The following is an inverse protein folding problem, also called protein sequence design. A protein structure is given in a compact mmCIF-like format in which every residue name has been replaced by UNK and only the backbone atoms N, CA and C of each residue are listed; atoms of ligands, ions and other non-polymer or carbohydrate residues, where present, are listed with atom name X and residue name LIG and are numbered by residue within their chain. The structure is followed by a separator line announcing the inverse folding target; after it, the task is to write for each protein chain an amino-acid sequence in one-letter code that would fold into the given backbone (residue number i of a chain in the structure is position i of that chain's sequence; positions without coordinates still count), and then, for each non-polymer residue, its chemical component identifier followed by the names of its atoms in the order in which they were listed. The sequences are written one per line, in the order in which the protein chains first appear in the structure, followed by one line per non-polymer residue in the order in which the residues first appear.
data_IF_265003748601
#
_entry.id   IF_265003748601
#
_cell.length_a   1.000
_cell.length_b   1.000
_cell.length_c   1.000
_cell.angle_alpha   90.00
_cell.angle_beta   90.00
_cell.angle_gamma   90.00
#
_symmetry.space_group_name_H-M   'P 1'
#
loop_
_entity.id
_entity.type
_entity.pdbx_description
1 polymer ?
#
# COMPACT_ATOMS: atom_id res chain seq x y z
N UNK A 1 52.40 -59.75 42.37
CA UNK A 1 52.00 -60.19 40.71
C UNK A 1 50.73 -60.74 41.06
N UNK A 2 49.83 -61.02 39.98
CA UNK A 2 49.03 -61.52 39.17
C UNK A 2 47.90 -61.53 39.79
N UNK A 3 47.13 -60.62 39.17
CA UNK A 3 45.61 -61.08 38.53
C UNK A 3 44.68 -62.02 39.52
N UNK A 4 43.18 -61.59 39.97
CA UNK A 4 42.33 -60.80 39.01
C UNK A 4 41.08 -61.61 38.45
N UNK A 5 40.02 -61.12 38.99
CA UNK A 5 38.65 -61.23 37.86
C UNK A 5 38.47 -63.55 38.40
N UNK A 6 36.64 -63.24 38.63
CA UNK A 6 35.64 -62.31 38.44
C UNK A 6 34.55 -62.82 38.99
N UNK A 7 33.73 -62.38 39.62
CA UNK A 7 32.28 -61.72 39.72
C UNK A 7 30.91 -62.89 39.19
N UNK A 8 29.83 -63.55 39.23
CA UNK A 8 28.95 -63.78 38.59
C UNK A 8 28.16 -63.91 40.11
N UNK A 9 26.90 -63.42 40.10
CA UNK A 9 26.12 -62.66 39.47
C UNK A 9 24.53 -63.09 39.52
N UNK A 10 23.54 -62.46 41.07
CA UNK A 10 22.50 -62.86 40.89
C UNK A 10 21.81 -61.87 41.31
N UNK A 11 20.41 -61.49 40.59
CA UNK A 11 19.64 -60.44 40.42
C UNK A 11 19.27 -60.08 41.66
N UNK A 12 19.02 -58.52 41.68
CA UNK A 12 17.66 -57.62 42.64
C UNK A 12 17.27 -56.67 42.36
N UNK A 13 15.83 -56.84 42.14
CA UNK A 13 14.61 -56.22 41.85
C UNK A 13 14.66 -54.93 41.07
N UNK A 14 14.00 -55.48 39.80
CA UNK A 14 12.67 -54.31 39.24
C UNK A 14 11.98 -53.61 40.11
N UNK A 15 11.95 -52.60 40.49
CA UNK A 15 10.98 -51.90 41.86
C UNK A 15 9.96 -51.50 41.01
N UNK A 16 8.64 -51.82 40.84
CA UNK A 16 7.19 -51.60 40.22
C UNK A 16 7.31 -50.31 39.33
N UNK A 17 7.90 -49.02 39.85
CA UNK A 17 8.06 -47.93 39.62
C UNK A 17 8.88 -47.27 38.81
N UNK A 18 10.14 -48.28 38.39
CA UNK A 18 10.70 -48.24 37.18
C UNK A 18 9.74 -48.76 36.35
N UNK A 19 9.27 -49.60 36.10
CA UNK A 19 8.40 -50.59 34.88
C UNK A 19 7.24 -49.65 34.80
N UNK A 20 6.58 -49.10 35.36
CA UNK A 20 5.49 -47.67 35.14
C UNK A 20 6.54 -46.21 34.59
N UNK A 21 7.66 -46.23 35.08
CA UNK A 21 8.22 -45.33 34.10
C UNK A 21 8.74 -44.97 32.76
N UNK A 22 8.84 -46.81 32.71
CA UNK A 22 9.13 -47.38 31.25
C UNK A 22 8.04 -47.20 30.27
N UNK A 23 6.97 -47.70 30.68
CA UNK A 23 5.75 -47.54 30.18
C UNK A 23 5.14 -46.40 29.50
N UNK A 24 5.62 -45.35 30.46
CA UNK A 24 4.96 -44.04 30.33
C UNK A 24 5.80 -43.48 29.22
N UNK A 25 7.27 -44.12 29.05
CA UNK A 25 8.25 -43.64 28.40
C UNK A 25 8.15 -43.72 26.91
N UNK A 26 7.40 -44.91 26.83
CA UNK A 26 6.93 -46.01 25.62
C UNK A 26 6.26 -45.30 24.67
N UNK A 27 4.69 -44.92 25.52
CA UNK A 27 3.54 -44.18 25.81
C UNK A 27 3.88 -42.70 24.94
N UNK A 28 4.93 -42.03 25.64
CA UNK A 28 5.25 -40.46 25.23
C UNK A 28 5.78 -40.45 24.40
N UNK A 29 6.52 -41.90 23.54
CA UNK A 29 7.31 -41.63 22.23
C UNK A 29 6.52 -42.40 21.00
N UNK A 30 5.35 -43.47 21.70
CA UNK A 30 4.38 -43.15 20.75
C UNK A 30 3.51 -42.26 20.17
N UNK A 31 3.07 -41.08 21.34
CA UNK A 31 2.25 -40.03 20.96
C UNK A 31 3.26 -39.24 20.39
N UNK A 32 4.48 -39.02 20.56
CA UNK A 32 5.10 -38.43 19.37
C UNK A 32 5.29 -38.73 18.20
N UNK A 33 5.21 -39.77 18.08
CA UNK A 33 5.40 -40.18 16.50
C UNK A 33 4.24 -40.28 15.65
N UNK A 34 2.97 -39.99 16.63
CA UNK A 34 1.48 -40.02 16.18
C UNK A 34 1.34 -38.50 15.40
N UNK A 35 2.21 -37.57 16.83
CA UNK A 35 1.62 -36.15 16.60
C UNK A 35 3.07 -36.06 15.09
N UNK A 36 4.03 -36.46 15.01
CA UNK A 36 5.02 -36.40 14.05
C UNK A 36 4.14 -36.43 12.78
N UNK A 37 3.41 -37.95 12.64
CA UNK A 37 2.45 -38.48 11.78
C UNK A 37 1.94 -37.24 11.44
N UNK A 38 0.71 -36.81 11.90
CA UNK A 38 -0.16 -35.62 11.81
C UNK A 38 0.41 -34.65 11.56
N UNK A 39 1.70 -34.27 12.14
CA UNK A 39 1.58 -32.89 11.44
C UNK A 39 2.52 -33.21 10.37
N UNK A 40 3.18 -33.94 10.15
CA UNK A 40 3.89 -34.11 8.70
C UNK A 40 2.37 -34.85 7.73
N UNK A 41 1.75 -34.97 8.12
CA UNK A 41 0.78 -35.08 6.83
C UNK A 41 -0.63 -33.39 6.67
N UNK A 42 0.09 -32.54 8.13
CA UNK A 42 -0.47 -31.72 7.49
C UNK A 42 1.02 -30.83 6.69
N UNK A 43 1.61 -30.53 7.17
CA UNK A 43 2.84 -29.93 6.28
C UNK A 43 3.14 -30.28 4.82
N UNK A 44 2.73 -31.54 4.17
CA UNK A 44 2.24 -32.07 3.43
C UNK A 44 1.27 -31.65 2.58
N UNK A 45 0.60 -31.73 3.45
CA UNK A 45 -0.76 -30.66 2.83
C UNK A 45 -0.99 -29.63 2.83
N UNK A 46 0.02 -28.79 3.21
CA UNK A 46 0.30 -27.24 3.00
C UNK A 46 1.41 -26.99 1.87
N UNK A 47 2.31 -27.75 1.39
CA UNK A 47 3.31 -27.56 0.66
C UNK A 47 3.45 -29.06 -0.55
N UNK A 48 2.42 -28.40 -1.46
CA UNK A 48 2.66 -28.73 -2.75
C UNK A 48 1.20 -28.60 -3.85
N UNK A 49 0.58 -27.47 -2.89
CA UNK A 49 -0.35 -27.45 -4.70
C UNK A 49 1.06 -26.51 -5.43
N UNK A 50 1.54 -26.93 -6.02
CA UNK A 50 2.05 -26.15 -7.26
C UNK A 50 1.16 -25.95 -8.35
N UNK A 51 0.09 -25.37 -8.36
CA UNK A 51 -0.81 -25.28 -9.07
C UNK A 51 0.23 -25.35 -10.70
N UNK A 52 -0.36 -26.54 -11.32
CA UNK A 52 0.40 -26.39 -12.48
C UNK A 52 0.37 -25.95 -13.87
N UNK A 53 1.16 -24.66 -13.65
CA UNK A 53 0.55 -23.57 -14.87
C UNK A 53 0.04 -24.00 -16.04
N UNK A 54 -0.88 -24.06 -16.82
CA UNK A 54 -0.56 -24.51 -18.32
C UNK A 54 0.41 -23.68 -19.35
N UNK A 55 0.85 -24.39 -20.08
CA UNK A 55 1.68 -23.49 -21.61
C UNK A 55 1.79 -22.30 -21.63
N UNK A 56 0.12 -22.10 -21.88
CA UNK A 56 -0.32 -20.54 -22.28
C UNK A 56 0.17 -19.78 -21.08
N UNK A 57 -0.40 -20.08 -19.75
CA UNK A 57 -0.32 -19.19 -18.78
C UNK A 57 1.42 -19.09 -18.15
N UNK A 58 2.17 -20.04 -18.51
CA UNK A 58 3.78 -19.69 -18.68
C UNK A 58 4.18 -18.76 -19.46
N UNK A 59 3.74 -18.65 -20.71
CA UNK A 59 3.79 -17.91 -21.93
C UNK A 59 3.38 -16.75 -21.41
N UNK A 60 2.34 -15.85 -20.77
CA UNK A 60 1.51 -14.79 -20.04
C UNK A 60 2.57 -14.53 -19.05
N UNK A 61 3.08 -15.47 -18.60
CA UNK A 61 4.39 -15.39 -17.44
C UNK A 61 5.35 -14.15 -18.06
N UNK A 62 5.79 -15.18 -18.86
CA UNK A 62 6.94 -14.94 -19.60
C UNK A 62 7.21 -13.66 -20.09
N UNK A 63 6.01 -13.59 -21.04
CA UNK A 63 5.71 -12.23 -22.02
C UNK A 63 5.54 -11.11 -20.99
N UNK A 64 4.61 -10.80 -20.05
CA UNK A 64 4.69 -9.60 -18.52
C UNK A 64 5.96 -9.25 -18.01
N UNK A 65 6.60 -10.26 -18.04
CA UNK A 65 8.12 -10.03 -17.58
C UNK A 65 8.70 -9.40 -18.56
N UNK A 66 8.95 -9.66 -20.01
CA UNK A 66 9.84 -9.04 -20.76
C UNK A 66 8.99 -7.42 -21.05
N UNK A 67 7.54 -7.42 -20.97
CA UNK A 67 7.24 -6.51 -21.38
C UNK A 67 7.70 -5.05 -19.87
N UNK A 68 7.80 -5.81 -18.95
CA UNK A 68 8.31 -4.88 -17.58
C UNK A 68 9.45 -4.54 -17.71
N UNK A 69 10.12 -5.73 -17.81
CA UNK A 69 11.60 -5.13 -18.18
C UNK A 69 12.39 -4.23 -19.39
N UNK A 70 11.39 -4.21 -20.50
CA UNK A 70 11.72 -3.62 -21.18
C UNK A 70 11.22 -2.08 -20.90
N UNK A 71 9.78 -1.71 -20.28
CA UNK A 71 9.45 -0.87 -19.74
C UNK A 71 9.82 -0.49 -18.36
N UNK A 72 11.21 -0.83 -17.91
CA UNK A 72 11.74 -0.39 -16.83
C UNK A 72 12.25 1.30 -17.12
N UNK A 73 11.95 2.10 -15.88
CA UNK A 73 12.79 3.35 -16.15
C UNK A 73 14.15 3.17 -16.00
N UNK A 74 15.11 2.64 -16.97
CA UNK A 74 16.43 2.61 -17.06
C UNK A 74 17.13 3.37 -16.30
N UNK A 75 16.77 5.02 -17.24
CA UNK A 75 17.47 6.75 -16.26
C UNK A 75 17.30 6.73 -14.69
N UNK A 76 15.68 6.18 -14.36
CA UNK A 76 15.75 6.20 -13.10
C UNK A 76 16.34 5.78 -12.30
N UNK A 77 16.50 4.76 -12.80
CA UNK A 77 16.84 3.35 -12.17
C UNK A 77 18.54 3.59 -11.58
N UNK A 78 19.03 4.08 -12.47
CA UNK A 78 20.55 4.49 -12.57
C UNK A 78 20.63 6.10 -11.92
N UNK A 79 19.93 6.89 -12.45
CA UNK A 79 19.70 8.04 -11.19
C UNK A 79 19.69 7.22 -9.93
N UNK A 80 18.67 6.69 -9.44
CA UNK A 80 18.41 6.48 -8.28
C UNK A 80 20.49 5.61 -7.67
N UNK A 81 20.74 4.62 -8.61
CA UNK A 81 21.65 4.33 -8.10
C UNK A 81 22.70 5.61 -8.11
N UNK A 82 22.99 6.35 -8.57
CA UNK A 82 23.83 7.64 -8.32
C UNK A 82 23.80 8.20 -7.01
N UNK A 83 22.51 8.50 -7.19
CA UNK A 83 21.81 9.31 -5.63
C UNK A 83 22.52 8.35 -4.35
N UNK A 84 22.14 6.88 -4.24
CA UNK A 84 22.32 6.31 -3.25
C UNK A 84 24.22 6.06 -2.91
N UNK A 85 25.20 6.45 -4.32
CA UNK A 85 26.31 6.75 -3.60
C UNK A 85 26.45 7.67 -3.43
N UNK A 86 26.38 9.18 -3.72
CA UNK A 86 26.81 10.17 -3.43
C UNK A 86 25.85 9.89 -2.07
N UNK A 87 24.57 9.23 -1.07
CA UNK A 87 24.60 9.49 0.17
C UNK A 87 25.34 8.79 0.76
N UNK A 88 26.08 7.89 0.42
CA UNK A 88 26.92 6.68 1.22
C UNK A 88 28.40 7.64 1.32
N UNK A 89 28.41 8.48 0.65
CA UNK A 89 30.08 9.07 0.03
C UNK A 89 30.01 10.44 0.86
N UNK A 90 28.44 11.15 0.98
CA UNK A 90 28.65 11.65 2.04
C UNK A 90 28.55 11.55 3.41
N UNK A 91 27.66 10.13 3.86
CA UNK A 91 27.61 10.11 5.30
C UNK A 91 29.57 9.42 5.59
N UNK A 92 30.49 9.16 4.91
CA UNK A 92 31.80 8.46 5.06
C UNK A 92 32.08 10.23 4.76
N UNK A 93 31.90 11.33 4.89
CA UNK A 93 32.54 12.32 4.81
C UNK A 93 32.31 13.63 5.80
N UNK A 94 30.88 12.83 6.57
CA UNK A 94 30.03 13.43 7.97
C UNK A 94 31.45 14.09 9.13
N UNK A 95 31.57 15.22 9.29
CA UNK A 95 32.06 15.53 10.55
C UNK A 95 31.12 15.69 11.57
N UNK A 96 32.08 14.99 12.64
CA UNK A 96 31.51 14.24 13.54
C UNK A 96 31.58 15.42 15.06
N UNK A 97 30.83 16.62 14.64
CA UNK A 97 30.71 17.75 15.71
C UNK A 97 30.82 17.61 17.07
N UNK A 98 31.71 17.78 18.10
CA UNK A 98 31.31 17.77 19.66
C UNK A 98 29.70 17.63 20.10
N UNK A 99 28.76 16.90 20.84
CA UNK A 99 27.39 16.85 21.25
C UNK A 99 27.35 18.91 21.94
N UNK A 100 28.58 19.38 22.51
CA UNK A 100 28.01 20.76 22.91
C UNK A 100 28.21 21.52 22.09
N UNK A 101 29.11 21.97 20.92
CA UNK A 101 28.69 22.41 19.73
C UNK A 101 27.61 22.30 19.13
N UNK A 102 27.36 21.35 18.82
CA UNK A 102 25.74 20.95 18.20
C UNK A 102 24.26 21.68 18.98
N UNK A 103 24.81 21.49 20.20
CA UNK A 103 23.56 21.73 20.80
C UNK A 103 23.80 23.44 20.78
N UNK A 104 24.80 24.04 20.85
CA UNK A 104 24.56 25.56 21.08
C UNK A 104 24.42 26.11 19.79
N UNK A 105 24.47 25.64 18.49
CA UNK A 105 24.43 25.95 17.29
C UNK A 105 23.03 26.19 17.04
N UNK A 106 22.54 25.11 17.87
CA UNK A 106 20.68 25.01 17.18
C UNK A 106 19.86 25.88 18.01
N UNK A 107 20.56 26.24 19.51
CA UNK A 107 20.18 27.33 19.95
C UNK A 107 20.08 28.28 19.26
N UNK A 108 21.34 28.57 19.25
CA UNK A 108 21.11 29.90 17.91
C UNK A 108 20.64 30.36 17.10
N UNK A 109 20.64 29.49 15.89
CA UNK A 109 19.66 29.24 14.79
C UNK A 109 18.22 29.52 15.40
N UNK A 110 17.90 28.69 16.87
CA UNK A 110 16.12 28.76 17.25
C UNK A 110 16.22 30.28 17.59
N UNK A 111 16.97 31.02 18.05
CA UNK A 111 17.22 31.97 18.85
C UNK A 111 16.91 33.38 17.85
N UNK A 112 17.97 32.93 16.42
CA UNK A 112 17.54 34.07 15.08
C UNK A 112 15.73 33.66 14.63
N UNK A 113 15.81 32.15 14.70
CA UNK A 113 14.45 32.32 14.16
C UNK A 113 13.18 32.53 15.22
N UNK A 114 13.52 32.34 16.12
CA UNK A 114 12.41 33.46 17.11
C UNK A 114 12.01 34.91 16.91
N UNK A 115 13.08 35.47 16.89
CA UNK A 115 13.51 36.89 16.46
C UNK A 115 12.57 37.64 14.99
N UNK A 116 12.24 36.35 14.56
CA UNK A 116 11.44 36.70 13.03
C UNK A 116 9.86 37.07 13.70
N UNK A 117 9.15 37.98 12.84
CA UNK A 117 7.78 38.19 12.83
C UNK A 117 6.88 37.30 13.14
N UNK A 118 6.02 36.79 13.60
CA UNK A 118 5.11 35.94 13.92
C UNK A 118 4.15 36.23 12.60
N UNK A 119 4.17 34.95 11.98
CA UNK A 119 3.95 34.38 10.68
C UNK A 119 4.14 35.09 9.62
N UNK A 120 5.76 34.87 9.58
CA UNK A 120 6.89 34.82 8.73
C UNK A 120 6.55 33.39 7.73
N UNK A 121 7.05 33.44 6.05
CA UNK A 121 6.68 32.59 5.58
C UNK A 121 8.27 31.61 5.28
N UNK A 122 7.67 30.55 5.00
CA UNK A 122 8.86 29.33 5.36
C UNK A 122 10.40 29.72 4.14
N UNK A 123 10.14 30.91 3.25
CA UNK A 123 10.92 31.62 2.54
C UNK A 123 11.56 31.97 3.53
N UNK A 124 11.28 33.09 4.08
CA UNK A 124 11.96 33.95 5.07
C UNK A 124 12.57 33.44 6.56
N UNK A 125 11.99 32.22 6.79
CA UNK A 125 12.83 31.38 7.53
C UNK A 125 14.17 30.74 7.40
N UNK A 126 14.33 29.83 6.11
CA UNK A 126 15.00 29.90 5.23
C UNK A 126 16.34 30.76 5.13
N UNK A 127 15.87 31.78 4.40
CA UNK A 127 16.97 33.39 4.12
C UNK A 127 17.60 33.68 5.50
N UNK A 128 16.82 33.42 6.80
CA UNK A 128 17.47 34.08 8.05
C UNK A 128 18.34 33.15 8.32
N UNK A 129 17.95 32.01 8.11
CA UNK A 129 19.11 30.50 8.34
C UNK A 129 20.57 30.63 8.01
N UNK A 130 20.07 30.70 6.60
CA UNK A 130 21.68 31.09 5.23
C UNK A 130 22.29 32.16 5.96
N UNK A 131 21.60 33.67 5.94
CA UNK A 131 22.17 34.52 6.49
C UNK A 131 23.41 34.26 7.65
N UNK A 132 22.44 33.67 8.58
CA UNK A 132 23.11 33.28 9.70
C UNK A 132 24.17 32.45 9.59
N UNK A 133 24.09 31.25 8.67
CA UNK A 133 25.08 30.45 8.63
C UNK A 133 26.56 31.11 7.83
N UNK A 134 26.43 31.97 6.78
CA UNK A 134 27.13 33.11 6.70
C UNK A 134 27.85 34.03 7.01
N UNK A 135 27.15 34.81 7.88
CA UNK A 135 27.75 35.42 9.40
C UNK A 135 28.53 34.89 9.74
N UNK A 136 27.99 33.58 10.71
CA UNK A 136 29.45 32.67 10.90
C UNK A 136 30.07 32.12 10.76
N UNK A 137 30.37 31.59 8.77
CA UNK A 137 31.65 31.29 8.56
C UNK A 137 32.33 32.65 8.42
N UNK A 138 32.06 33.84 8.23
CA UNK A 138 33.31 34.99 8.19
C UNK A 138 33.62 34.99 9.40
N UNK A 139 33.01 34.74 10.39
CA UNK A 139 33.54 34.97 12.12
C UNK A 139 34.60 33.97 12.27
N UNK A 140 34.61 32.73 11.60
CA UNK A 140 35.41 32.07 11.74
C UNK A 140 36.40 31.93 11.01
N UNK A 141 36.82 32.73 9.79
CA UNK A 141 37.72 32.87 8.70
C UNK A 141 38.30 34.61 9.45
N UNK A 142 37.75 35.30 10.20
CA UNK A 142 38.36 36.43 10.71
C UNK A 142 39.09 35.98 12.25
N UNK A 143 38.57 34.94 12.43
CA UNK A 143 39.33 34.79 14.48
C UNK A 143 38.75 36.01 14.97
N UNK A 144 37.65 35.83 15.04
CA UNK A 144 36.87 37.21 15.99
C UNK A 144 36.54 36.76 17.16
N UNK A 145 37.03 37.30 18.43
CA UNK A 145 36.39 36.70 19.43
C UNK A 145 35.19 36.47 20.27
N UNK A 146 34.27 36.55 19.46
CA UNK A 146 32.60 36.12 19.68
C UNK A 146 32.87 34.34 19.53
N UNK A 147 33.88 33.44 18.93
CA UNK A 147 34.02 32.28 18.85
C UNK A 147 34.74 31.75 20.20
N UNK A 148 34.86 32.27 21.52
CA UNK A 148 34.68 31.72 22.60
C UNK A 148 34.08 31.34 23.51
N UNK A 149 32.49 31.51 22.95
CA UNK A 149 31.42 31.21 23.62
C UNK A 149 30.64 30.30 22.75
N UNK A 150 31.32 29.32 21.40
CA UNK A 150 30.24 28.61 20.81
C UNK A 150 31.07 27.68 20.42
N UNK A 151 32.51 28.05 20.88
CA UNK A 151 33.72 26.76 20.46
C UNK A 151 35.39 26.86 21.67
N UNK A 152 35.38 25.65 21.83
CA UNK A 152 36.51 25.56 23.38
C UNK A 152 37.53 25.50 22.87
N UNK A 153 37.91 25.12 21.52
CA UNK A 153 39.58 24.74 20.64
C UNK A 153 39.08 24.79 19.59
N UNK A 154 40.68 25.49 18.73
CA UNK A 154 40.95 25.78 17.62
C UNK A 154 39.99 24.21 16.74
N UNK A 155 40.49 23.01 17.16
CA UNK A 155 39.73 21.45 15.95
C UNK A 155 38.48 21.83 16.19
N UNK A 156 37.83 22.41 17.29
CA UNK A 156 36.15 22.61 17.13
C UNK A 156 35.94 23.65 16.33
N UNK A 157 36.78 24.76 15.66
CA UNK A 157 36.75 25.33 15.40
C UNK A 157 36.72 25.50 13.45
N UNK A 158 37.62 24.60 13.04
CA UNK A 158 37.54 23.69 11.82
C UNK A 158 36.71 22.86 11.81
N UNK A 159 36.41 22.12 12.80
CA UNK A 159 35.55 20.92 12.24
C UNK A 159 33.98 21.56 11.86
N UNK A 160 33.99 23.05 13.11
CA UNK A 160 32.39 23.53 12.52
C UNK A 160 32.46 23.80 11.20
N UNK A 161 33.62 25.28 10.69
CA UNK A 161 33.59 25.14 9.73
C UNK A 161 33.46 24.87 8.39
N UNK A 162 34.00 23.91 8.60
CA UNK A 162 34.34 21.88 7.91
C UNK A 162 32.64 22.01 7.32
N UNK A 163 32.13 21.56 8.64
CA UNK A 163 30.31 21.19 8.85
C UNK A 163 29.42 22.33 8.01
N UNK A 164 29.65 23.90 8.27
CA UNK A 164 29.02 24.67 7.98
C UNK A 164 29.20 25.05 6.30
N UNK A 165 30.55 25.10 5.98
CA UNK A 165 30.63 25.07 4.18
C UNK A 165 30.02 23.80 3.61
N UNK A 166 30.74 22.82 3.93
CA UNK A 166 30.48 21.56 2.87
C UNK A 166 29.49 20.37 3.18
N UNK A 167 28.76 20.66 4.82
CA UNK A 167 28.12 19.31 5.30
C UNK A 167 27.02 19.69 5.94
N UNK A 168 26.84 20.85 5.28
CA UNK A 168 25.21 22.05 6.27
C UNK A 168 23.99 21.01 6.34
N UNK A 169 23.66 20.60 4.71
CA UNK A 169 22.34 19.77 5.52
C UNK A 169 22.45 18.57 6.43
N UNK A 170 23.51 17.85 6.27
CA UNK A 170 23.86 16.73 7.20
C UNK A 170 24.09 17.67 8.58
N UNK A 171 24.58 18.83 8.77
CA UNK A 171 24.94 19.39 10.49
C UNK A 171 22.79 19.78 10.43
N UNK A 172 22.61 20.27 9.62
CA UNK A 172 20.73 20.27 10.21
C UNK A 172 19.94 19.59 10.60
N UNK A 173 20.03 17.96 9.56
CA UNK A 173 19.61 17.39 10.18
C UNK A 173 19.79 16.70 11.59
N UNK A 174 21.34 17.08 11.85
CA UNK A 174 21.76 16.40 13.19
C UNK A 174 21.65 16.91 14.35
N UNK A 175 21.11 18.39 14.05
CA UNK A 175 20.44 19.47 15.10
C UNK A 175 19.01 19.23 15.37
N UNK A 176 18.59 18.41 14.27
CA UNK A 176 16.96 18.32 14.27
C UNK A 176 16.12 20.16 13.47
N UNK A 177 16.56 20.56 13.05
CA UNK A 177 16.73 21.85 12.39
C UNK A 177 15.80 21.77 10.92
N UNK A 178 14.54 21.29 10.76
CA UNK A 178 14.00 21.00 9.43
C UNK A 178 12.77 22.19 9.07
N UNK A 179 13.45 22.87 8.18
CA UNK A 179 12.55 24.16 7.22
C UNK A 179 11.89 23.63 5.97
N UNK A 180 10.53 23.29 5.96
CA UNK A 180 10.11 22.95 4.58
C UNK A 180 10.28 23.97 3.81
N UNK A 181 10.27 22.97 2.08
CA UNK A 181 10.60 24.39 0.96
C UNK A 181 9.18 24.61 0.82
N UNK A 182 9.08 25.55 0.61
CA UNK A 182 7.42 25.74 -0.22
C UNK A 182 7.76 25.31 -1.77
N UNK A 183 7.55 23.91 -1.69
CA UNK A 183 7.37 23.24 -3.44
C UNK A 183 6.20 23.80 -3.70
N UNK A 184 6.24 24.53 -4.95
CA UNK A 184 4.96 24.80 -5.83
C UNK A 184 5.15 24.04 -6.50
N UNK A 185 4.34 22.61 -6.11
CA UNK A 185 4.15 21.86 -7.63
C UNK A 185 3.35 22.72 -8.41
N UNK A 186 4.02 22.91 -9.84
CA UNK A 186 3.47 23.01 -10.86
C UNK A 186 3.14 22.05 -11.51
N UNK A 187 1.48 21.87 -11.24
CA UNK A 187 1.05 20.52 -11.74
C UNK A 187 0.80 20.64 -13.23
N UNK A 188 1.89 19.88 -13.99
CA UNK A 188 2.43 19.58 -15.13
C UNK A 188 1.16 18.23 -15.50
N UNK A 189 0.01 19.30 -16.11
CA UNK A 189 -0.69 18.24 -16.89
C UNK A 189 0.22 17.51 -17.78
N UNK A 190 0.53 16.76 -17.66
CA UNK A 190 1.32 15.79 -19.19
C UNK A 190 0.69 14.86 -20.09
N UNK A 191 -0.68 15.67 -19.76
CA UNK A 191 -2.26 14.88 -20.31
C UNK A 191 -2.12 15.03 -21.81
N UNK A 192 -1.50 14.51 -22.82
CA UNK A 192 -1.90 15.20 -24.27
C UNK A 192 -3.82 15.34 -24.53
N UNK A 193 -3.81 16.29 -24.83
CA UNK A 193 -5.38 16.89 -24.81
C UNK A 193 -6.26 16.13 -25.94
N UNK A 194 -5.63 14.90 -26.59
CA UNK A 194 -6.17 14.28 -27.34
C UNK A 194 -5.84 13.17 -27.30
N UNK A 195 -5.97 12.04 -25.92
CA UNK A 195 -5.53 10.87 -25.67
C UNK A 195 -6.77 10.43 -25.24
N UNK A 196 -6.99 9.74 -25.63
CA UNK A 196 -8.98 8.65 -25.20
C UNK A 196 -8.78 8.88 -24.26
N UNK A 197 -9.84 8.87 -23.15
CA UNK A 197 -9.27 8.47 -21.57
C UNK A 197 -9.58 7.34 -21.42
N UNK A 198 -8.79 6.78 -21.11
CA UNK A 198 -8.17 5.26 -20.85
C UNK A 198 -9.75 4.54 -20.17
N UNK A 199 -9.65 3.73 -20.96
CA UNK A 199 -11.08 3.42 -21.03
C UNK A 199 -11.19 2.11 -19.75
N UNK A 200 -11.80 2.00 -18.91
CA UNK A 200 -11.63 1.41 -17.56
C UNK A 200 -12.03 0.19 -17.92
N UNK A 201 -11.20 -0.91 -17.53
CA UNK A 201 -11.20 -1.80 -17.96
C UNK A 201 -12.07 -3.11 -17.16
N UNK A 202 -13.16 -3.39 -18.12
CA UNK A 202 -14.24 -4.10 -17.42
C UNK A 202 -13.79 -5.70 -16.97
N UNK A 203 -13.83 -5.95 -16.08
CA UNK A 203 -13.59 -7.80 -16.18
C UNK A 203 -14.86 -8.13 -16.57
N UNK A 204 -14.02 -9.86 -17.05
CA UNK A 204 -15.04 -10.52 -17.59
C UNK A 204 -15.00 -10.48 -19.23
N UNK A 205 -16.13 -11.64 -19.72
CA UNK A 205 -16.42 -11.08 -21.00
C UNK A 205 -16.55 -9.84 -21.86
N UNK A 206 -16.69 -10.08 -22.87
CA UNK A 206 -16.96 -8.46 -23.43
C UNK A 206 -18.31 -8.03 -23.41
N UNK A 207 -18.94 -7.18 -23.26
CA UNK A 207 -19.67 -6.40 -23.04
C UNK A 207 -20.69 -6.59 -25.24
N UNK A 208 -21.90 -6.63 -25.20
CA UNK A 208 -22.24 -6.66 -26.40
C UNK A 208 -22.99 -5.26 -26.53
N UNK A 209 -22.55 -4.88 -27.89
CA UNK A 209 -23.86 -3.51 -27.40
C UNK A 209 -24.88 -3.40 -27.32
N UNK A 210 -25.99 -4.20 -27.11
CA UNK A 210 -27.12 -4.16 -27.20
C UNK A 210 -27.21 -4.13 -25.52
N UNK A 211 -26.53 -3.98 -24.89
CA UNK A 211 -26.25 -4.29 -23.49
C UNK A 211 -26.39 -2.21 -23.09
N UNK A 212 -25.57 -1.49 -23.88
CA UNK A 212 -25.41 0.10 -23.60
C UNK A 212 -24.80 0.47 -22.08
N UNK A 213 -23.66 -0.41 -22.24
CA UNK A 213 -23.07 -0.30 -20.66
C UNK A 213 -22.96 1.28 -20.21
N UNK A 214 -23.11 1.76 -19.36
CA UNK A 214 -22.74 2.72 -18.63
C UNK A 214 -21.68 2.50 -17.43
N UNK A 215 -20.37 3.10 -17.15
CA UNK A 215 -19.85 3.16 -15.91
C UNK A 215 -20.72 3.68 -15.02
N UNK A 216 -20.33 3.90 -13.87
CA UNK A 216 -20.51 4.29 -12.52
C UNK A 216 -22.26 4.94 -12.47
N UNK A 217 -22.83 4.38 -12.99
CA UNK A 217 -24.04 4.86 -13.26
C UNK A 217 -25.16 3.64 -12.79
N UNK A 218 -26.56 4.00 -11.83
CA UNK A 218 -27.54 3.03 -11.08
C UNK A 218 -28.90 3.49 -11.66
N UNK A 219 -29.31 2.79 -12.56
CA UNK A 219 -31.17 2.96 -13.21
C UNK A 219 -32.01 2.69 -12.15
N UNK A 220 -32.85 3.60 -11.95
CA UNK A 220 -33.87 3.26 -11.13
C UNK A 220 -34.45 2.10 -11.95
N UNK A 221 -36.05 1.35 -11.29
CA UNK A 221 -36.73 0.80 -12.04
C UNK A 221 -37.27 -0.34 -10.71
N UNK A 222 -38.21 -0.98 -11.07
CA UNK A 222 -39.38 -2.02 -10.55
C UNK A 222 -38.23 -3.30 -10.74
N UNK A 223 -37.65 -4.25 -9.90
CA UNK A 223 -36.98 -5.39 -9.70
C UNK A 223 -37.28 -6.71 -10.30
N UNK A 224 -37.40 -6.73 -11.42
CA UNK A 224 -37.62 -8.40 -12.03
C UNK A 224 -37.05 -9.16 -11.41
N UNK A 225 -36.06 -9.19 -11.28
CA UNK A 225 -35.25 -10.07 -10.07
C UNK A 225 -34.07 -9.26 -9.32
N UNK A 226 -34.05 -9.71 -7.65
CA UNK A 226 -33.38 -8.95 -7.07
C UNK A 226 -32.35 -9.21 -7.13
N UNK A 227 -30.98 -8.54 -6.70
CA UNK A 227 -29.92 -8.67 -6.98
C UNK A 227 -29.37 -9.27 -5.49
N UNK A 228 -30.44 -8.62 -4.44
CA UNK A 228 -29.46 -9.56 -3.47
C UNK A 228 -29.29 -11.16 -3.10
N UNK A 229 -30.37 -11.83 -3.92
CA UNK A 229 -30.35 -13.09 -4.50
C UNK A 229 -29.99 -13.76 -5.55
N UNK A 230 -29.44 -12.78 -6.39
CA UNK A 230 -29.00 -12.99 -8.25
C UNK A 230 -27.68 -12.30 -7.85
N UNK A 231 -26.41 -13.30 -8.25
CA UNK A 231 -25.33 -12.93 -8.34
C UNK A 231 -24.78 -13.19 -9.98
N UNK A 232 -23.79 -12.44 -10.49
CA UNK A 232 -23.24 -13.25 -11.79
C UNK A 232 -22.06 -12.24 -11.37
N UNK A 233 -20.87 -13.82 -12.23
CA UNK A 233 -19.57 -13.52 -12.56
C UNK A 233 -19.12 -12.13 -13.01
N UNK A 234 -19.69 -11.14 -13.97
CA UNK A 234 -19.35 -10.23 -14.75
C UNK A 234 -20.86 -9.62 -15.44
N UNK A 235 -20.34 -8.26 -15.41
CA UNK A 235 -21.26 -7.26 -16.15
C UNK A 235 -21.82 -7.79 -17.37
N UNK A 236 -21.41 -8.78 -18.83
CA UNK A 236 -21.74 -9.01 -19.07
C UNK A 236 -22.97 -10.78 -18.89
N UNK A 237 -22.28 -11.15 -18.08
CA UNK A 237 -23.57 -12.35 -17.74
C UNK A 237 -24.71 -11.94 -16.70
N UNK A 238 -24.83 -10.33 -16.35
CA UNK A 238 -25.51 -9.84 -15.61
C UNK A 238 -26.28 -8.87 -16.82
N UNK A 239 -25.60 -8.57 -17.92
CA UNK A 239 -27.02 -8.18 -19.41
C UNK A 239 -27.05 -9.05 -19.99
N UNK A 240 -26.78 -10.52 -20.23
CA UNK A 240 -26.98 -11.73 -20.63
C UNK A 240 -28.40 -11.91 -20.41
N UNK A 241 -28.68 -12.25 -18.61
CA UNK A 241 -29.63 -12.65 -17.91
C UNK A 241 -30.80 -11.44 -18.22
N UNK A 242 -30.39 -10.37 -17.99
CA UNK A 242 -31.57 -9.28 -18.29
C UNK A 242 -31.98 -9.63 -19.70
N UNK A 243 -31.35 -9.88 -21.10
CA UNK A 243 -31.72 -10.19 -21.91
C UNK A 243 -32.76 -11.17 -22.24
N UNK A 244 -32.01 -12.66 -21.56
CA UNK A 244 -32.52 -13.81 -21.36
C UNK A 244 -34.06 -13.78 -20.74
N UNK A 245 -34.02 -13.27 -19.52
CA UNK A 245 -35.50 -12.78 -18.92
C UNK A 245 -36.40 -12.08 -19.79
N UNK A 246 -35.72 -11.51 -20.55
CA UNK A 246 -37.12 -10.47 -21.34
C UNK A 246 -37.43 -11.01 -22.75
N UNK A 247 -36.61 -12.28 -23.03
CA UNK A 247 -37.17 -13.29 -24.11
C UNK A 247 -37.82 -13.83 -23.87
N UNK A 248 -37.97 -14.50 -22.30
CA UNK A 248 -38.69 -15.61 -21.75
C UNK A 248 -39.54 -14.70 -20.83
N UNK A 249 -39.72 -14.08 -20.66
CA UNK A 249 -41.18 -13.31 -19.87
C UNK A 249 -42.21 -13.73 -20.55
N UNK A 250 -43.39 -14.47 -19.71
CA UNK A 250 -44.35 -14.77 -20.25
C UNK A 250 -45.56 -13.74 -20.27
N UNK A 251 -46.94 -13.70 -21.22
CA UNK A 251 -47.67 -12.61 -21.50
C UNK A 251 -48.13 -12.36 -19.78
N UNK A 252 -48.12 -11.00 -19.57
CA UNK A 252 -48.28 -10.28 -18.41
C UNK A 252 -47.58 -9.91 -17.51
N UNK A 253 -45.96 -10.72 -17.54
CA UNK A 253 -44.98 -10.43 -16.67
C UNK A 253 -43.89 -9.60 -17.12
N UNK A 254 -43.59 -8.42 -16.01
CA UNK A 254 -42.34 -7.45 -16.82
C UNK A 254 -41.03 -8.06 -17.58
N UNK A 255 -40.84 -7.65 -18.52
CA UNK A 255 -39.92 -7.89 -19.10
C UNK A 255 -38.23 -7.22 -18.76
N UNK A 256 -37.74 -7.80 -18.51
CA UNK A 256 -36.08 -6.51 -18.07
C UNK A 256 -36.21 -5.77 -19.29
N UNK A 257 -35.70 -4.57 -18.56
CA UNK A 257 -35.08 -3.88 -20.18
C UNK A 257 -33.99 -2.86 -19.32
N UNK A 258 -33.75 -2.58 -17.94
CA UNK A 258 -32.43 -2.55 -17.47
C UNK A 258 -31.83 -3.63 -16.45
N UNK A 259 -30.58 -3.34 -16.28
CA UNK A 259 -29.61 -4.15 -15.68
C UNK A 259 -28.36 -3.46 -15.16
N UNK A 260 -28.45 -3.70 -13.54
CA UNK A 260 -27.43 -3.03 -12.60
C UNK A 260 -26.30 -3.87 -12.23
N UNK A 261 -25.42 -4.03 -12.07
CA UNK A 261 -24.23 -4.91 -11.52
C UNK A 261 -23.60 -4.37 -10.85
N UNK A 262 -22.96 -4.86 -9.59
CA UNK A 262 -21.73 -4.47 -8.24
C UNK A 262 -20.73 -4.93 -9.21
N UNK A 263 -19.81 -4.78 -9.63
CA UNK A 263 -18.44 -4.84 -9.54
C UNK A 263 -17.18 -4.69 -8.78
N UNK A 264 -17.58 -4.02 -7.83
CA UNK A 264 -16.82 -3.80 -6.83
C UNK A 264 -16.35 -4.88 -5.81
N UNK A 265 -15.59 -5.29 -5.26
CA UNK A 265 -15.06 -6.26 -4.52
C UNK A 265 -15.43 -6.37 -2.94
N UNK A 266 -15.50 -5.22 -2.50
CA UNK A 266 -16.02 -4.50 -1.74
C UNK A 266 -17.70 -4.19 -1.16
N UNK A 267 -18.64 -4.33 -2.19
CA UNK A 267 -19.80 -4.12 -2.37
C UNK A 267 -19.96 -3.00 -3.36
N UNK A 268 -21.30 -2.29 -3.10
CA UNK A 268 -21.83 -1.13 -3.84
C UNK A 268 -22.45 -0.32 -3.03
N UNK A 269 -22.47 1.16 -2.90
CA UNK A 269 -23.28 1.62 -2.30
C UNK A 269 -24.88 2.03 -2.82
N UNK A 270 -25.41 2.01 -2.13
CA UNK A 270 -27.23 2.62 -2.22
C UNK A 270 -27.79 3.12 -1.13
N UNK A 271 -28.45 3.99 -0.93
CA UNK A 271 -29.50 4.58 -0.03
C UNK A 271 -30.40 3.81 0.46
N UNK A 272 -30.23 2.73 0.66
CA UNK A 272 -31.33 1.89 1.36
C UNK A 272 -30.75 0.87 2.53
N UNK A 273 -31.64 0.10 2.90
CA UNK A 273 -31.42 -0.85 4.33
C UNK A 273 -30.65 -1.71 4.04
N UNK A 274 -30.19 -2.37 3.22
CA UNK A 274 -29.64 -3.52 2.38
C UNK A 274 -27.65 -3.30 2.53
N UNK A 275 -27.23 -4.03 2.55
CA UNK A 275 -25.80 -4.02 2.24
C UNK A 275 -25.51 -4.86 1.22
N UNK A 276 -24.93 -4.45 -0.03
CA UNK A 276 -24.88 -4.90 -1.39
C UNK A 276 -23.62 -5.58 -1.07
N UNK A 277 -23.30 -6.63 -2.12
CA UNK A 277 -22.44 -7.55 -2.15
C UNK A 277 -21.77 -7.45 -3.65
N UNK A 278 -20.24 -7.28 -3.35
CA UNK A 278 -19.83 -8.12 -5.33
C UNK A 278 -21.03 -8.97 -6.09
N UNK A 279 -20.99 -8.67 -7.56
CA UNK A 279 -21.02 -9.89 -8.06
C UNK A 279 -22.79 -9.74 -8.22
N UNK A 280 -23.86 -8.74 -7.37
CA UNK A 280 -24.82 -8.40 -7.33
C UNK A 280 -25.45 -8.01 -9.02
N UNK A 281 -26.44 -8.88 -9.27
CA UNK A 281 -27.12 -8.46 -10.60
C UNK A 281 -28.38 -8.16 -10.46
N UNK A 282 -28.69 -7.23 -10.63
CA UNK A 282 -30.54 -6.47 -10.21
C UNK A 282 -30.76 -6.41 -11.71
N UNK A 283 -32.10 -7.21 -11.99
CA UNK A 283 -32.64 -6.98 -13.29
C UNK A 283 -33.47 -5.98 -13.11
N UNK A 284 -34.15 -5.20 -14.25
CA UNK A 284 -34.88 -4.05 -13.61
C UNK A 284 -35.96 -3.71 -14.80
N UNK A 285 -37.03 -3.47 -14.46
CA UNK A 285 -37.95 -2.77 -15.82
C UNK A 285 -38.88 -1.09 -15.45
N UNK A 286 -38.35 -0.23 -15.85
CA UNK A 286 -39.19 0.90 -16.56
C UNK A 286 -39.61 1.31 -17.42
N UNK A 287 -40.59 1.55 -17.99
CA UNK A 287 -41.32 1.55 -19.57
C UNK A 287 -40.26 3.40 -19.89
N UNK A 288 -39.58 4.07 -18.79
CA UNK A 288 -38.58 5.16 -19.08
C UNK A 288 -37.81 4.81 -17.82
N UNK A 289 -37.07 4.46 -18.87
CA UNK A 289 -35.37 4.37 -17.58
C UNK A 289 -35.13 5.36 -17.30
N UNK A 290 -35.32 5.60 -15.71
CA UNK A 290 -34.88 6.60 -15.28
C UNK A 290 -33.61 6.61 -14.35
N UNK A 291 -32.44 7.47 -14.66
CA UNK A 291 -31.63 7.48 -13.60
C UNK A 291 -31.14 7.96 -12.45
N UNK A 292 -30.96 7.35 -11.88
CA UNK A 292 -30.82 7.18 -9.91
C UNK A 292 -29.56 8.07 -9.93
N UNK A 293 -28.69 7.44 -10.23
CA UNK A 293 -27.20 7.96 -9.83
C UNK A 293 -26.50 8.10 -11.24
N UNK A 294 -25.16 9.06 -11.21
CA UNK A 294 -24.35 8.80 -12.50
C UNK A 294 -22.91 9.49 -12.03
N UNK A 295 -21.86 9.15 -12.55
CA UNK A 295 -20.35 9.45 -12.58
C UNK A 295 -20.45 9.89 -10.71
N UNK A 296 -20.62 10.87 -10.52
CA UNK A 296 -20.12 11.27 -8.65
C UNK A 296 -21.78 11.97 -8.10
N UNK A 297 -21.43 11.35 -6.93
CA UNK A 297 -22.39 11.59 -5.28
C UNK A 297 -22.18 13.45 -5.84
N UNK A 298 -23.30 13.85 -5.08
CA UNK A 298 -22.86 15.98 -5.30
C UNK A 298 -22.28 15.90 -3.87
N UNK A 299 -21.69 16.87 -3.50
CA UNK A 299 -21.27 17.06 -1.78
C UNK A 299 -22.43 17.37 -0.74
N UNK A 300 -23.46 17.92 -1.41
CA UNK A 300 -24.79 17.71 -0.35
C UNK A 300 -25.05 16.73 -0.56
N UNK A 301 -25.22 15.62 -1.18
CA UNK A 301 -25.76 14.33 -1.12
C UNK A 301 -24.86 13.48 -0.04
N UNK A 302 -23.76 14.07 -0.12
CA UNK A 302 -22.54 12.96 0.52
C UNK A 302 -22.55 13.59 2.31
N UNK A 303 -23.06 14.66 2.27
CA UNK A 303 -22.53 15.19 3.19
C UNK A 303 -24.01 15.15 4.37
N UNK A 304 -25.11 14.48 3.96
CA UNK A 304 -26.32 14.34 3.82
C UNK A 304 -25.98 12.81 4.11
N UNK A 305 -25.64 12.26 3.33
CA UNK A 305 -24.89 10.80 3.31
C UNK A 305 -23.83 10.22 3.84
N UNK A 306 -22.84 10.30 4.89
CA UNK A 306 -21.58 10.30 5.22
C UNK A 306 -21.09 8.88 4.53
N UNK A 307 -21.66 7.92 4.41
CA UNK A 307 -21.31 6.41 3.61
C UNK A 307 -21.29 6.82 2.12
N UNK A 308 -21.84 7.78 1.19
CA UNK A 308 -21.83 7.61 0.15
C UNK A 308 -20.17 7.56 -0.31
N UNK A 309 -20.02 6.99 -1.21
CA UNK A 309 -18.42 7.14 -1.60
C UNK A 309 -18.83 8.24 -2.92
N UNK A 310 -17.32 8.73 -3.59
CA UNK A 310 -17.41 9.97 -4.44
C UNK A 310 -17.97 8.92 -5.68
N UNK A 311 -17.70 8.81 -6.15
CA UNK A 311 -18.12 7.92 -7.79
C UNK A 311 -19.17 7.13 -7.15
N UNK A 312 -20.12 6.72 -8.26
CA UNK A 312 -21.15 5.65 -8.12
C UNK A 312 -20.79 4.54 -8.43
N UNK A 313 -20.34 3.38 -7.70
CA UNK A 313 -19.74 2.10 -7.73
C UNK A 313 -20.32 0.84 -8.43
N UNK A 314 -21.74 1.35 -9.13
CA UNK A 314 -22.69 0.42 -9.86
C UNK A 314 -22.35 0.56 -11.51
N UNK A 315 -22.07 -0.22 -12.15
CA UNK A 315 -22.17 0.04 -13.56
C UNK A 315 -23.54 -1.09 -14.32
N UNK A 316 -24.12 -0.13 -15.27
CA UNK A 316 -25.56 -0.60 -15.85
C UNK A 316 -25.78 -0.08 -16.81
N UNK A 317 -27.12 -0.54 -17.65
CA UNK A 317 -27.23 -0.66 -19.14
C UNK A 317 -28.82 -0.69 -19.20
N UNK A 318 -29.24 0.19 -20.23
CA UNK A 318 -30.80 -0.21 -20.67
C UNK A 318 -30.33 -0.62 -21.77
N UNK A 319 -31.18 -1.92 -21.87
CA UNK A 319 -30.83 -3.25 -22.99
C UNK A 319 -31.98 -2.97 -24.53
N UNK A 320 -31.32 -3.03 -25.63
CA UNK A 320 -32.06 -2.46 -26.99
C UNK A 320 -32.03 -3.57 -27.32
N UNK A 321 -33.55 -3.73 -27.51
CA UNK A 321 -34.38 -4.57 -28.85
C UNK A 321 -33.78 -5.20 -29.76
#
# INVERSE_FOLDING_TARGET
MARGVASWGRGKFCSYKNLTIAICCVNLFVALLILRSLCFSRATNSFSESKKYTEWQIERIKESIRIREEAAPIELLNAVKRLRKESTEQEKRKVKLPPAVKHKVAEEIIQKLRSLREGSNATDETEVVEMWRIERLNDLETSERNLSDLVSSVEEAEMLKSALESNWHILMEDIGIWIPTNVTNPEHDDKPENEPEEAEIIPGPPLRPECNVELHTDYAGAAVRWGLTHHKESAADCCQACLDQAKNAKPGEMKCNIWVYCPSEFGCYSPDIYEHKHQECWLKMDEKPRLNFKDKYSESYRDSHPTAPVVVPWMSGVISS
#
